data_IF_271590119700
#
_entry.id   IF_271590119700
#
_cell.length_a   1.000
_cell.length_b   1.000
_cell.length_c   1.000
_cell.angle_alpha   90.00
_cell.angle_beta   90.00
_cell.angle_gamma   90.00
#
_symmetry.space_group_name_H-M   'P 1'
#
loop_
_entity.id
_entity.type
_entity.pdbx_description
1 polymer ?
#
# COMPACT_ATOMS: atom_id res chain seq x y z
N UNK A 1 19.27 6.88 11.75
CA UNK A 1 18.62 7.88 10.70
C UNK A 1 18.47 6.00 10.04
N UNK A 2 17.04 6.16 9.76
CA UNK A 2 16.02 5.15 8.84
C UNK A 2 16.67 5.34 7.79
N UNK A 3 16.77 4.34 6.89
CA UNK A 3 17.47 4.29 5.64
C UNK A 3 16.14 5.41 4.99
N UNK A 4 16.14 5.55 3.67
CA UNK A 4 15.29 6.15 2.73
C UNK A 4 14.64 5.13 1.86
N UNK A 5 15.64 4.20 0.92
CA UNK A 5 15.01 2.77 0.60
C UNK A 5 14.47 2.09 1.23
N UNK A 6 14.24 2.06 2.84
CA UNK A 6 13.44 1.12 3.78
C UNK A 6 12.30 1.67 3.73
N UNK A 7 11.85 3.09 3.58
CA UNK A 7 10.33 3.60 3.40
C UNK A 7 10.05 3.58 2.34
N UNK A 8 10.45 3.41 1.87
CA UNK A 8 9.79 3.20 -0.26
C UNK A 8 9.80 1.64 -0.45
N UNK A 9 10.51 0.75 0.17
CA UNK A 9 10.07 -0.46 -0.12
C UNK A 9 8.89 -1.13 1.10
N UNK A 10 8.89 -0.23 2.24
CA UNK A 10 7.63 -0.64 3.12
C UNK A 10 6.10 -0.16 2.34
N UNK A 11 6.57 1.23 2.01
CA UNK A 11 5.34 1.72 0.82
C UNK A 11 5.22 1.01 -0.16
N UNK A 12 5.80 0.71 -1.13
CA UNK A 12 5.65 -0.04 -2.00
C UNK A 12 5.02 -1.53 -2.08
N UNK A 13 5.22 -2.52 -0.59
CA UNK A 13 5.00 -3.79 -0.74
C UNK A 13 3.66 -3.61 0.17
N UNK A 14 3.46 -2.30 0.41
CA UNK A 14 1.68 -2.74 0.98
C UNK A 14 1.02 -2.07 0.25
N UNK A 15 1.28 -1.52 -0.88
CA UNK A 15 0.58 -0.21 -1.87
C UNK A 15 0.19 -2.09 -2.85
N UNK A 16 0.91 -2.60 -2.90
CA UNK A 16 1.37 -3.91 -3.94
C UNK A 16 0.25 -4.89 -3.21
N UNK A 17 0.14 -5.42 -2.06
CA UNK A 17 -0.78 -6.38 -1.83
C UNK A 17 -2.16 -5.53 -1.38
N UNK A 18 -2.42 -4.25 -1.26
CA UNK A 18 -3.56 -3.50 -1.08
C UNK A 18 -4.26 -3.60 -2.59
N UNK A 19 -3.22 -3.13 -3.72
CA UNK A 19 -3.88 -3.48 -4.69
C UNK A 19 -4.57 -5.01 -5.54
N UNK A 20 -3.22 -6.14 -5.43
CA UNK A 20 -3.38 -6.92 -5.49
C UNK A 20 -5.07 -7.86 -4.59
N UNK A 21 -5.55 -7.03 -3.45
CA UNK A 21 -6.41 -7.76 -2.82
C UNK A 21 -7.50 -7.11 -3.53
N UNK A 22 -7.26 -5.85 -3.71
CA UNK A 22 -8.82 -4.76 -4.63
C UNK A 22 -8.60 -5.35 -5.79
N UNK A 23 -7.37 -5.43 -6.58
CA UNK A 23 -7.84 -5.67 -7.98
C UNK A 23 -8.47 -7.01 -8.09
N UNK A 24 -8.31 -8.37 -7.30
CA UNK A 24 -8.94 -9.31 -7.39
C UNK A 24 -10.46 -9.52 -7.56
N UNK A 25 -10.23 -8.31 -5.88
CA UNK A 25 -12.28 -7.94 -6.27
C UNK A 25 -12.97 -7.13 -7.25
N UNK A 26 -12.08 -6.25 -7.88
CA UNK A 26 -12.36 -5.55 -8.83
C UNK A 26 -12.56 -6.46 -10.78
N UNK A 27 -11.62 -7.05 -10.86
CA UNK A 27 -11.51 -8.12 -12.07
C UNK A 27 -12.51 -9.25 -12.05
N UNK A 28 -12.94 -9.99 -10.74
CA UNK A 28 -13.95 -10.85 -10.52
C UNK A 28 -15.45 -9.74 -10.76
N UNK A 29 -15.65 -8.48 -10.81
CA UNK A 29 -17.21 -7.79 -10.79
C UNK A 29 -17.22 -6.78 -12.49
N UNK A 30 -15.74 -6.60 -12.63
CA UNK A 30 -15.96 -5.92 -13.97
C UNK A 30 -14.96 -5.96 -14.50
N UNK A 31 -15.19 -5.82 -15.67
CA UNK A 31 -14.27 -5.58 -17.13
C UNK A 31 -12.90 -5.09 -17.18
N UNK A 32 -11.71 -6.17 -16.84
CA UNK A 32 -10.76 -4.97 -16.60
C UNK A 32 -10.11 -4.16 -18.10
N UNK A 33 -10.34 -2.90 -17.85
CA UNK A 33 -10.26 -1.51 -17.82
C UNK A 33 -9.51 -0.59 -17.30
N UNK A 34 -8.77 0.77 -17.77
CA UNK A 34 -8.01 1.43 -17.51
C UNK A 34 -8.91 2.16 -15.88
N UNK A 35 -9.58 2.28 -16.28
CA UNK A 35 -10.59 2.83 -14.96
C UNK A 35 -10.45 2.31 -13.85
N UNK A 36 -11.23 0.96 -14.22
CA UNK A 36 -11.32 -0.10 -13.20
C UNK A 36 -10.06 -0.53 -12.09
N UNK A 37 -8.58 -0.33 -13.25
CA UNK A 37 -7.10 -0.42 -12.39
C UNK A 37 -7.19 1.16 -11.79
N UNK A 38 -7.35 2.81 -12.31
CA UNK A 38 -7.28 3.60 -11.50
C UNK A 38 -8.09 3.36 -10.39
N UNK A 39 -8.93 3.05 -10.43
CA UNK A 39 -10.04 2.74 -9.39
C UNK A 39 -9.54 2.24 -8.19
N UNK A 40 -9.28 0.66 -8.45
CA UNK A 40 -8.46 -0.09 -7.36
C UNK A 40 -7.24 0.25 -7.07
N UNK A 41 -6.22 1.42 -7.76
CA UNK A 41 -5.36 2.03 -7.22
C UNK A 41 -5.46 3.07 -6.31
N UNK A 42 -6.92 4.12 -6.69
CA UNK A 42 -7.57 4.66 -5.44
C UNK A 42 -7.54 4.59 -4.28
N UNK A 43 -8.43 3.53 -4.39
CA UNK A 43 -9.39 2.75 -2.97
C UNK A 43 -7.76 1.85 -2.23
N UNK A 44 -6.85 1.61 -2.47
CA UNK A 44 -5.71 0.99 -2.28
C UNK A 44 -5.20 2.19 -1.65
N UNK A 45 -5.03 3.50 -1.98
CA UNK A 45 -4.11 4.55 -1.09
C UNK A 45 -5.30 4.88 -0.16
N UNK A 46 -6.47 5.27 -0.19
CA UNK A 46 -7.04 5.69 0.15
C UNK A 46 -6.92 4.43 1.92
N UNK A 47 -7.49 3.36 1.63
CA UNK A 47 -6.90 2.05 2.96
C UNK A 47 -5.76 2.06 2.92
N UNK A 48 -4.58 2.29 2.73
CA UNK A 48 -3.52 2.93 3.17
C UNK A 48 -3.55 3.71 4.38
N UNK A 49 -4.10 5.01 3.66
CA UNK A 49 -3.88 6.31 4.75
C UNK A 49 -4.79 5.94 5.92
N UNK A 50 -6.20 5.10 5.73
CA UNK A 50 -6.85 4.62 6.83
C UNK A 50 -6.03 3.63 7.39
N UNK A 51 -5.55 2.68 7.45
CA UNK A 51 -4.67 1.64 7.78
C UNK A 51 -3.47 2.55 8.65
N UNK A 52 -2.80 3.30 7.76
CA UNK A 52 -1.73 4.23 8.69
C UNK A 52 -1.81 5.09 9.77
N UNK A 53 -3.15 5.89 9.80
CA UNK A 53 -3.91 6.26 10.85
C UNK A 53 -3.81 5.80 11.72
N UNK A 54 -4.93 4.40 11.84
CA UNK A 54 -4.74 3.62 12.98
C UNK A 54 -3.60 3.11 13.02
N UNK A 55 -2.80 2.64 12.90
CA UNK A 55 -1.74 2.06 13.21
C UNK A 55 -0.37 3.20 13.99
N UNK A 56 -0.42 4.13 13.55
CA UNK A 56 0.12 5.38 13.65
C UNK A 56 -0.84 5.80 15.33
N UNK A 57 -1.99 5.91 15.82
CA UNK A 57 -2.35 5.70 16.74
C UNK A 57 -2.21 4.45 17.56
N UNK A 58 -1.77 3.78 17.27
CA UNK A 58 -1.77 2.09 17.68
C UNK A 58 -0.27 2.24 18.98
N UNK A 59 -0.99 1.99 20.21
CA UNK A 59 0.37 1.90 21.80
C UNK A 59 1.33 0.70 20.95
N UNK A 60 2.67 0.53 20.74
CA UNK A 60 3.13 -0.26 20.53
C UNK A 60 3.36 -1.32 21.80
N UNK A 61 2.88 -1.21 22.55
CA UNK A 61 2.97 -2.21 23.77
C UNK A 61 1.47 -2.87 23.90
N UNK A 62 0.07 -2.87 22.93
CA UNK A 62 -0.67 -3.66 23.19
C UNK A 62 -0.63 -4.74 23.22
N UNK A 63 -1.82 -5.93 24.50
CA UNK A 63 -1.33 -7.09 24.32
C UNK A 63 -1.32 -7.88 23.54
N UNK A 64 -2.23 -7.53 22.15
CA UNK A 64 -2.11 -8.33 20.81
C UNK A 64 -1.03 -8.54 19.78
N UNK A 65 -0.32 -7.28 19.69
CA UNK A 65 0.96 -6.88 19.03
C UNK A 65 1.86 -7.43 19.55
N UNK A 66 2.00 -7.87 21.24
CA UNK A 66 2.94 -8.53 22.07
C UNK A 66 3.29 -9.60 21.80
N UNK A 67 1.68 -10.55 21.82
CA UNK A 67 1.66 -11.98 21.90
C UNK A 67 1.90 -12.89 20.35
N UNK A 68 1.27 -11.26 19.05
CA UNK A 68 1.81 -11.74 17.85
C UNK A 68 3.48 -11.73 17.34
N UNK A 69 4.06 -10.90 18.42
CA UNK A 69 5.92 -10.53 17.89
C UNK A 69 5.30 -9.60 16.38
N UNK A 70 4.69 -9.22 16.44
CA UNK A 70 4.15 -7.99 15.31
C UNK A 70 5.07 -6.32 15.47
N UNK A 71 5.45 -6.31 16.72
CA UNK A 71 5.65 -5.24 16.86
C UNK A 71 7.08 -5.03 15.81
N UNK A 72 8.00 -5.64 15.05
CA UNK A 72 8.82 -5.29 13.79
C UNK A 72 8.31 -5.10 12.56
N UNK A 73 6.89 -5.76 12.33
CA UNK A 73 6.07 -5.04 11.62
C UNK A 73 5.44 -3.82 11.35
N UNK A 74 4.96 -3.40 12.83
CA UNK A 74 4.05 -2.57 13.07
C UNK A 74 5.32 -1.68 12.60
N UNK A 75 6.53 -1.35 13.49
CA UNK A 75 7.12 -0.40 13.29
C UNK A 75 8.09 -0.38 11.74
N UNK A 76 7.96 -1.33 10.67
CA UNK A 76 8.11 -1.08 9.54
C UNK A 76 6.88 -0.25 8.52
N UNK A 77 5.69 -0.57 9.10
CA UNK A 77 4.91 -0.31 8.59
C UNK A 77 4.43 1.40 8.90
N UNK A 78 4.85 2.00 10.17
CA UNK A 78 5.36 3.41 10.90
C UNK A 78 6.25 3.91 10.29
N UNK A 79 7.49 3.63 9.25
CA UNK A 79 8.52 3.85 8.20
C UNK A 79 7.58 4.24 6.47
N UNK A 80 6.93 3.76 5.97
CA UNK A 80 6.62 3.54 5.00
C UNK A 80 5.27 5.09 5.32
N UNK A 81 4.72 5.30 6.44
CA UNK A 81 3.84 6.59 6.42
C UNK A 81 4.48 8.32 6.33
N UNK A 82 5.95 8.03 6.77
CA UNK A 82 7.08 9.03 6.75
C UNK A 82 7.30 9.16 5.39
N UNK A 83 7.21 9.23 4.25
CA UNK A 83 7.02 9.04 2.76
C UNK A 83 6.29 10.32 2.62
N UNK A 84 7.10 11.59 1.87
CA UNK A 84 6.13 12.53 1.50
C UNK A 84 5.13 12.49 0.18
N UNK A 85 4.07 13.35 0.22
CA UNK A 85 3.16 13.09 -0.87
C UNK A 85 3.91 12.23 -2.19
N UNK A 86 4.99 13.80 -2.38
CA UNK A 86 5.79 13.71 -3.62
C UNK A 86 6.08 12.06 -3.74
N UNK A 87 7.22 11.83 -2.77
CA UNK A 87 7.51 9.95 -2.84
C UNK A 87 6.37 9.49 -3.04
N UNK A 88 5.05 9.27 -2.37
CA UNK A 88 4.13 8.25 -2.44
C UNK A 88 3.95 8.32 -3.89
N UNK A 89 3.32 9.69 -4.75
CA UNK A 89 3.02 9.59 -6.13
C UNK A 89 4.00 9.02 -7.01
N UNK A 90 5.29 9.05 -6.65
CA UNK A 90 5.96 8.72 -7.30
C UNK A 90 6.43 6.99 -7.39
N UNK A 91 5.99 6.79 -6.54
CA UNK A 91 5.75 4.77 -6.07
C UNK A 91 4.14 4.54 -6.66
N UNK A 92 3.48 5.29 -6.72
CA UNK A 92 1.98 5.51 -7.34
C UNK A 92 2.41 4.86 -8.56
N UNK A 93 2.61 5.45 -9.51
CA UNK A 93 2.68 5.93 -11.24
C UNK A 93 3.73 4.81 -11.39
N UNK A 94 5.04 4.28 -10.26
CA UNK A 94 5.83 3.05 -10.72
C UNK A 94 5.06 2.20 -10.33
N UNK A 95 3.69 1.63 -9.93
CA UNK A 95 3.35 0.35 -9.70
C UNK A 95 2.09 0.82 -11.12
N UNK A 96 1.49 1.88 -11.32
CA UNK A 96 0.46 1.66 -12.12
C UNK A 96 0.69 1.67 -13.72
N UNK A 97 1.71 2.18 -13.96
CA UNK A 97 2.06 2.44 -15.24
C UNK A 97 1.90 1.10 -15.98
N UNK A 98 3.20 -0.01 -15.16
CA UNK A 98 3.27 -1.50 -15.55
C UNK A 98 1.68 -1.85 -15.87
N UNK A 99 0.69 -1.64 -14.61
CA UNK A 99 -0.23 -2.58 -14.06
C UNK A 99 -0.99 -2.23 -15.72
N UNK A 100 -0.92 -1.25 -15.99
CA UNK A 100 -1.93 -0.56 -17.22
C UNK A 100 -1.04 -1.31 -18.47
N UNK A 101 0.34 -1.42 -18.71
CA UNK A 101 0.93 -1.50 -19.23
C UNK A 101 0.17 -3.02 -19.82
N UNK A 102 0.77 -4.03 -18.74
CA UNK A 102 0.10 -5.21 -18.78
C UNK A 102 -1.08 -5.58 -19.59
N UNK A 103 -2.17 -5.06 -18.67
CA UNK A 103 -3.21 -4.61 -19.32
C UNK A 103 -3.77 -4.45 -21.00
N UNK A 104 -3.19 -3.41 -21.41
CA UNK A 104 -2.83 -3.04 -22.93
C UNK A 104 -2.38 -4.12 -23.83
N UNK A 105 -1.85 -5.27 -23.61
CA UNK A 105 -0.59 -6.37 -24.08
C UNK A 105 -1.58 -7.38 -23.94
N UNK A 106 -2.49 -7.43 -23.12
CA UNK A 106 -3.76 -8.93 -23.57
C UNK A 106 -5.22 -8.07 -23.75
#
# INVERSE_FOLDING_TARGET
>A
MVRRNVKWLSFFIFISILSLFRGWSFIKQFHLSAFTVLAVFIYALYSYIRISNFVNKMELNNKFIVFLRLKKFVLFFKQGTKLTILERNIVFFSVYIPCLLIMCLY
#
